data_IF_459136473235
#
_entry.id   IF_459136473235
#
_cell.length_a   1.000
_cell.length_b   1.000
_cell.length_c   1.000
_cell.angle_alpha   90.00
_cell.angle_beta   90.00
_cell.angle_gamma   90.00
#
_symmetry.space_group_name_H-M   'P 1'
#
loop_
_entity.id
_entity.type
_entity.pdbx_description
1 polymer ?
#
# COMPACT_ATOMS: atom_id res chain seq x y z
N UNK A 1 5.70 -27.24 -1.68
CA UNK A 1 4.29 -26.37 -1.69
C UNK A 1 3.94 -25.44 -1.09
N UNK A 2 3.73 -24.20 -1.68
CA UNK A 2 3.67 -22.80 -1.41
C UNK A 2 2.85 -22.91 -0.63
N UNK A 3 2.96 -21.64 0.04
CA UNK A 3 2.57 -21.23 1.57
C UNK A 3 0.91 -21.05 1.24
N UNK A 4 -0.27 -21.18 1.81
CA UNK A 4 -1.20 -21.36 1.78
C UNK A 4 -1.91 -20.33 2.98
N UNK A 5 -2.01 -18.73 2.55
CA UNK A 5 -2.97 -17.75 3.40
C UNK A 5 -3.69 -17.75 3.24
N UNK A 6 -4.07 -17.54 5.32
CA UNK A 6 -5.48 -17.91 4.87
C UNK A 6 -5.92 -16.29 5.44
N UNK A 7 -7.57 -16.19 4.96
CA UNK A 7 -8.19 -15.05 4.80
C UNK A 7 -7.73 -13.52 5.74
N UNK A 8 -7.74 -13.74 7.35
CA UNK A 8 -7.42 -13.10 8.33
C UNK A 8 -5.84 -12.53 7.55
N UNK A 9 -4.91 -13.52 7.31
CA UNK A 9 -3.38 -12.79 6.80
C UNK A 9 -3.51 -12.23 5.68
N UNK A 10 -4.35 -12.38 4.31
CA UNK A 10 -4.25 -12.09 3.16
C UNK A 10 -5.38 -10.76 3.45
N UNK A 11 -5.65 -10.54 3.95
CA UNK A 11 -6.88 -8.81 4.92
C UNK A 11 -5.55 -8.17 5.13
N UNK A 12 -4.80 -8.79 6.37
CA UNK A 12 -3.86 -7.74 6.75
C UNK A 12 -2.45 -7.37 5.69
N UNK A 13 -1.89 -8.31 5.14
CA UNK A 13 -1.37 -7.70 4.13
C UNK A 13 -1.88 -7.11 2.66
N UNK A 14 -3.27 -6.92 2.60
CA UNK A 14 -3.64 -5.99 1.23
C UNK A 14 -4.00 -4.95 1.85
N UNK A 15 -4.29 -5.16 2.84
CA UNK A 15 -5.20 -3.89 3.55
C UNK A 15 -4.55 -2.43 3.08
N UNK A 16 -3.00 -2.47 3.31
CA UNK A 16 -2.10 -1.16 3.25
C UNK A 16 -2.24 -0.77 1.36
N UNK A 17 -2.24 -1.72 0.49
CA UNK A 17 -2.44 -1.23 -0.85
C UNK A 17 -4.04 -1.34 -1.35
N UNK A 18 -4.98 -1.95 -0.70
CA UNK A 18 -5.97 -2.12 -1.51
C UNK A 18 -7.09 -1.03 -1.88
N UNK A 19 -6.53 0.05 -1.37
CA UNK A 19 -7.23 1.46 -2.30
C UNK A 19 -6.56 1.88 -3.06
N UNK A 20 -5.47 1.72 -3.64
CA UNK A 20 -4.46 2.21 -4.56
C UNK A 20 -5.30 2.21 -5.24
N UNK A 21 -4.88 3.06 -6.73
CA UNK A 21 -5.32 3.00 -8.10
C UNK A 21 -4.91 1.35 -8.76
N UNK A 22 -5.75 1.41 -9.53
CA UNK A 22 -5.83 -0.64 -10.28
C UNK A 22 -4.64 -0.89 -10.44
N UNK A 23 -4.02 0.28 -11.81
CA UNK A 23 -2.53 -0.30 -12.12
C UNK A 23 -1.38 -0.27 -10.89
N UNK A 24 -1.95 0.47 -10.30
CA UNK A 24 -0.52 0.41 -9.08
C UNK A 24 -0.68 -0.71 -8.17
N UNK A 25 -1.53 -0.96 -8.27
CA UNK A 25 -1.98 -2.15 -7.20
C UNK A 25 -1.70 -3.55 -7.56
N UNK A 26 -1.98 -3.69 -9.29
CA UNK A 26 -1.16 -4.66 -10.46
C UNK A 26 0.38 -4.74 -10.10
N UNK A 27 1.11 -2.93 -10.56
CA UNK A 27 2.09 -3.50 -10.35
C UNK A 27 3.49 -3.94 -9.22
N UNK A 28 2.66 -3.38 -7.94
CA UNK A 28 2.77 -3.59 -6.54
C UNK A 28 2.97 -5.11 -6.38
N UNK A 29 1.69 -6.22 -7.11
CA UNK A 29 1.67 -7.05 -6.82
C UNK A 29 2.60 -7.88 -7.94
N UNK A 30 3.01 -7.59 -9.46
CA UNK A 30 3.94 -8.29 -9.79
C UNK A 30 5.14 -7.87 -9.49
N UNK A 31 5.38 -6.65 -9.13
CA UNK A 31 6.83 -6.63 -8.67
C UNK A 31 7.24 -7.34 -7.00
N UNK A 32 5.98 -7.48 -6.62
CA UNK A 32 6.33 -8.18 -5.23
C UNK A 32 7.01 -9.55 -5.60
N UNK A 33 7.01 -9.84 -6.86
CA UNK A 33 7.71 -11.68 -7.29
C UNK A 33 9.22 -10.99 -7.22
N UNK A 34 9.43 -10.22 -7.73
CA UNK A 34 10.57 -10.10 -7.84
C UNK A 34 11.79 -9.28 -6.80
N UNK A 35 11.73 -9.97 -5.68
CA UNK A 35 12.27 -9.01 -4.02
C UNK A 35 13.82 -8.68 -4.79
N UNK A 36 14.51 -8.98 -5.02
CA UNK A 36 15.97 -8.67 -5.38
C UNK A 36 15.72 -7.70 -6.21
N UNK A 37 14.72 -7.48 -7.25
CA UNK A 37 15.37 -6.23 -8.18
C UNK A 37 14.51 -5.10 -7.21
N UNK A 38 13.48 -5.11 -6.12
CA UNK A 38 12.93 -4.32 -5.70
C UNK A 38 13.81 -3.85 -4.76
N UNK A 39 15.13 -4.57 -4.28
CA UNK A 39 16.49 -3.74 -3.32
C UNK A 39 17.30 -2.97 -4.45
N UNK A 40 17.90 -3.46 -5.67
CA UNK A 40 18.34 -3.30 -6.67
C UNK A 40 17.69 -1.38 -7.07
N UNK A 41 16.47 -1.81 -7.27
CA UNK A 41 15.92 -0.75 -7.73
C UNK A 41 15.96 0.98 -6.78
N UNK A 42 15.47 0.12 -5.30
CA UNK A 42 15.70 0.95 -4.18
C UNK A 42 16.85 1.60 -4.21
N UNK A 43 17.88 0.76 -3.68
CA UNK A 43 19.16 1.28 -3.92
C UNK A 43 19.32 2.50 -4.63
N UNK A 44 19.56 1.80 -6.46
CA UNK A 44 19.34 2.66 -7.47
C UNK A 44 18.71 4.00 -7.72
N UNK A 45 17.50 4.29 -7.09
CA UNK A 45 16.56 5.60 -6.94
C UNK A 45 17.60 6.35 -6.14
N UNK A 46 17.77 5.89 -4.94
CA UNK A 46 18.48 6.42 -4.12
C UNK A 46 19.83 7.40 -4.34
N UNK A 47 20.14 6.68 -5.27
CA UNK A 47 21.62 6.85 -5.70
C UNK A 47 20.84 8.48 -7.01
N UNK A 48 19.66 7.88 -7.64
CA UNK A 48 19.33 8.73 -8.92
C UNK A 48 18.03 10.04 -8.18
N UNK A 49 18.17 10.33 -7.29
CA UNK A 49 16.99 10.88 -6.91
C UNK A 49 16.56 12.01 -7.58
N UNK A 50 17.92 13.00 -8.36
CA UNK A 50 17.33 13.68 -9.18
C UNK A 50 17.21 13.58 -10.79
N UNK A 51 17.06 12.27 -11.00
CA UNK A 51 16.35 11.99 -12.23
C UNK A 51 14.46 12.14 -12.04
N UNK A 52 13.77 12.61 -13.46
CA UNK A 52 12.90 12.38 -13.34
C UNK A 52 12.38 12.96 -14.64
N UNK A 53 11.29 12.87 -15.18
CA UNK A 53 10.24 12.50 -16.87
C UNK A 53 11.37 11.21 -17.46
N UNK A 54 11.74 12.04 -18.53
CA UNK A 54 12.46 11.42 -19.77
C UNK A 54 13.68 11.22 -19.47
N UNK A 55 14.60 11.22 -18.39
CA UNK A 55 15.63 11.10 -18.16
C UNK A 55 15.67 9.83 -17.18
N UNK A 56 14.40 10.19 -16.21
CA UNK A 56 14.30 8.70 -15.72
C UNK A 56 14.38 7.51 -15.91
N UNK A 57 13.61 7.79 -17.24
CA UNK A 57 12.82 6.90 -18.67
C UNK A 57 13.82 6.02 -19.07
N UNK A 58 14.95 6.48 -19.70
CA UNK A 58 15.97 6.86 -20.28
C UNK A 58 17.00 5.71 -19.50
N UNK A 59 17.27 6.40 -18.22
CA UNK A 59 18.17 5.37 -17.28
C UNK A 59 17.50 4.24 -17.10
N UNK A 60 16.18 4.06 -16.60
CA UNK A 60 15.43 3.01 -16.56
C UNK A 60 15.87 2.04 -17.44
N UNK A 61 15.82 2.29 -18.81
CA UNK A 61 16.25 1.16 -20.11
C UNK A 61 17.85 0.32 -19.89
N UNK A 62 18.27 0.55 -19.50
CA UNK A 62 19.47 0.19 -18.79
C UNK A 62 19.19 -0.95 -18.01
N UNK A 63 18.35 -0.55 -17.51
CA UNK A 63 18.24 -1.44 -16.21
C UNK A 63 17.18 -3.24 -16.69
N UNK A 64 17.86 -4.19 -16.01
CA UNK A 64 17.41 -5.66 -16.78
C UNK A 64 16.08 -6.29 -16.01
N UNK A 65 15.61 -4.85 -14.89
CA UNK A 65 14.31 -5.55 -13.97
C UNK A 65 13.61 -5.71 -14.90
N UNK A 66 12.40 -6.27 -14.42
CA UNK A 66 10.71 -6.72 -14.69
C UNK A 66 9.88 -4.45 -15.10
N UNK A 67 9.13 -4.73 -15.83
CA UNK A 67 8.62 -2.89 -16.33
C UNK A 67 7.46 -3.00 -14.69
N UNK A 68 7.19 -3.73 -13.85
CA UNK A 68 6.57 -3.18 -13.01
C UNK A 68 7.40 -3.02 -11.63
N UNK A 69 8.72 -3.54 -11.64
CA UNK A 69 9.48 -2.80 -10.84
C UNK A 69 10.24 -1.64 -11.62
N UNK A 70 10.47 -1.30 -12.20
CA UNK A 70 10.92 -0.04 -12.98
C UNK A 70 9.85 0.62 -12.57
N UNK A 71 8.44 0.53 -12.65
CA UNK A 71 7.22 1.48 -12.74
C UNK A 71 7.38 1.93 -10.95
N UNK A 72 7.90 0.87 -10.04
CA UNK A 72 7.87 1.98 -9.20
C UNK A 72 8.92 2.70 -8.59
N UNK A 73 9.87 2.66 -9.68
CA UNK A 73 10.93 4.17 -9.29
C UNK A 73 10.17 5.19 -9.46
N UNK A 74 8.97 5.34 -10.13
CA UNK A 74 8.25 6.85 -9.67
C UNK A 74 7.35 6.31 -8.82
N UNK A 75 7.24 5.93 -7.70
CA UNK A 75 6.49 5.89 -6.83
C UNK A 75 7.48 5.42 -5.36
N UNK A 76 8.17 6.41 -5.01
CA UNK A 76 9.27 6.27 -3.87
C UNK A 76 8.99 5.85 -2.69
N UNK A 77 7.66 5.92 -2.42
CA UNK A 77 7.32 5.84 -0.77
C UNK A 77 6.80 4.10 -0.87
N UNK A 78 6.15 3.58 -1.66
CA UNK A 78 5.96 2.38 -2.24
C UNK A 78 6.96 1.15 -2.45
N UNK A 79 8.38 1.93 -3.12
CA UNK A 79 9.15 1.00 -3.21
C UNK A 79 10.05 0.78 -2.13
N UNK A 80 10.27 2.13 -1.27
CA UNK A 80 11.19 2.28 -0.01
C UNK A 80 10.73 1.03 0.82
N UNK A 81 8.83 0.94 1.24
CA UNK A 81 8.61 0.13 1.71
C UNK A 81 8.56 -1.50 1.37
N UNK A 82 8.73 -1.31 0.16
CA UNK A 82 8.91 -3.06 -0.60
C UNK A 82 10.13 -3.37 -0.45
N UNK A 83 10.86 -2.76 -0.08
CA UNK A 83 12.57 -2.89 -0.06
C UNK A 83 12.72 -2.51 1.67
N UNK A 84 12.29 -2.04 2.43
CA UNK A 84 12.42 -2.26 3.79
C UNK A 84 11.37 -2.98 5.03
N UNK A 85 10.47 -3.73 4.32
CA UNK A 85 9.68 -4.72 4.30
C UNK A 85 9.53 -5.89 3.36
N UNK A 86 11.54 -6.63 3.28
CA UNK A 86 11.42 -7.41 2.22
C UNK A 86 10.12 -8.86 2.84
N UNK A 87 9.67 -9.37 4.30
CA UNK A 87 9.39 -10.30 4.36
C UNK A 87 7.70 -9.72 3.69
N UNK A 88 7.56 -8.97 3.98
CA UNK A 88 5.58 -8.49 3.38
C UNK A 88 5.78 -9.02 1.80
N UNK A 89 6.93 -8.22 1.31
CA UNK A 89 6.90 -8.70 -0.09
C UNK A 89 6.83 -9.73 -1.12
N UNK A 90 7.76 -10.26 0.38
CA UNK A 90 7.97 -11.64 -0.44
C UNK A 90 6.51 -12.72 -0.35
N UNK A 91 5.87 -12.33 0.85
CA UNK A 91 4.59 -13.08 1.39
C UNK A 91 3.56 -12.53 0.06
N UNK A 92 3.98 -11.44 -0.37
CA UNK A 92 2.93 -10.53 -1.27
C UNK A 92 3.04 -10.97 -2.57
N UNK A 93 4.00 -11.89 -2.72
CA UNK A 93 4.41 -12.41 -4.03
C UNK A 93 4.44 -13.87 -4.08
N UNK A 94 4.63 -14.86 -2.96
CA UNK A 94 4.22 -15.98 -2.83
C UNK A 94 2.61 -15.78 -3.12
N UNK A 95 1.77 -15.01 -1.87
CA UNK A 95 -0.01 -14.96 -2.38
C UNK A 95 0.03 -14.28 -3.51
N UNK A 96 0.36 -13.85 -4.38
CA UNK A 96 -0.19 -13.83 -5.68
C UNK A 96 -0.27 -14.71 -6.70
N UNK A 97 0.87 -15.35 -6.17
CA UNK A 97 1.52 -16.51 -6.98
C UNK A 97 0.30 -17.59 -6.83
N UNK A 98 0.29 -18.20 -5.55
CA UNK A 98 -0.44 -19.30 -4.96
C UNK A 98 -1.79 -19.30 -5.07
N UNK A 99 -2.45 -17.73 -4.68
CA UNK A 99 -3.54 -17.54 -4.75
C UNK A 99 -4.25 -16.72 -5.27
N UNK A 100 -4.01 -16.00 -6.53
CA UNK A 100 -4.56 -14.77 -7.37
C UNK A 100 -5.64 -14.51 -6.68
N UNK A 101 -6.86 -15.75 -7.14
CA UNK A 101 -8.59 -14.95 -6.69
C UNK A 101 -8.51 -14.81 -5.75
N UNK A 102 -7.78 -15.55 -4.43
CA UNK A 102 -8.07 -14.87 -2.75
C UNK A 102 -7.48 -13.24 -2.88
N UNK A 103 -6.33 -12.65 -3.51
CA UNK A 103 -5.60 -11.86 -3.04
C UNK A 103 -6.73 -11.07 -4.06
N UNK A 104 -7.26 -10.87 -5.18
CA UNK A 104 -7.96 -10.08 -5.82
C UNK A 104 -9.39 -9.98 -5.06
N UNK A 105 -10.16 -11.07 -4.67
CA UNK A 105 -11.40 -10.78 -4.13
C UNK A 105 -11.25 -10.38 -2.62
N UNK A 106 -9.92 -10.44 -2.15
CA UNK A 106 -9.77 -9.57 -0.49
C UNK A 106 -9.57 -7.98 -1.15
N UNK A 107 -9.09 -7.80 -2.05
CA UNK A 107 -8.65 -6.33 -2.26
C UNK A 107 -10.17 -5.98 -2.59
N UNK A 108 -11.44 -6.42 -3.47
CA UNK A 108 -12.67 -5.99 -3.67
C UNK A 108 -13.34 -5.90 -2.19
N UNK A 109 -13.07 -7.00 -1.22
CA UNK A 109 -13.66 -7.26 -0.09
C UNK A 109 -13.06 -5.72 0.71
N UNK A 110 -12.37 -5.36 0.58
CA UNK A 110 -11.79 -4.08 1.53
C UNK A 110 -12.37 -2.59 0.57
N UNK A 111 -12.30 -2.98 -0.32
CA UNK A 111 -12.98 -1.63 -1.25
C UNK A 111 -14.36 -1.36 -0.71
N UNK A 112 -14.95 -2.63 -0.89
CA UNK A 112 -16.59 -2.35 -0.47
C UNK A 112 -16.57 -2.02 0.87
N UNK A 113 -15.85 -2.60 1.69
CA UNK A 113 -15.97 -1.75 3.21
C UNK A 113 -15.70 -0.45 3.58
N UNK A 114 -14.15 -0.08 2.81
CA UNK A 114 -14.08 1.65 2.88
C UNK A 114 -15.04 1.98 1.88
N UNK A 115 -15.64 1.42 1.03
CA UNK A 115 -16.74 2.63 0.14
C UNK A 115 -18.23 2.75 1.32
N UNK A 116 -18.43 1.36 1.85
CA UNK A 116 -19.34 1.24 3.03
C UNK A 116 -19.10 1.95 3.95
N UNK A 117 -18.26 2.45 4.73
CA UNK A 117 -17.42 2.95 5.57
C UNK A 117 -17.87 4.66 5.19
N UNK A 118 -17.66 4.96 3.75
CA UNK A 118 -17.55 6.49 3.54
C UNK A 118 -16.34 7.11 2.70
N UNK A 119 -15.18 5.72 3.57
CA UNK A 119 -13.65 6.38 3.34
C UNK A 119 -13.24 6.10 2.02
N UNK A 120 -14.25 5.27 0.99
CA UNK A 120 -13.68 5.88 -0.15
C UNK A 120 -14.67 6.22 -1.46
N UNK A 121 -14.30 7.29 -1.69
CA UNK A 121 -15.19 8.11 -2.71
C UNK A 121 -14.69 9.05 -4.06
N UNK A 122 -15.05 9.02 -5.04
CA UNK A 122 -14.61 9.83 -6.38
C UNK A 122 -13.81 11.64 -5.47
N UNK A 123 -13.19 12.30 -5.70
CA UNK A 123 -12.98 13.74 -5.69
C UNK A 123 -11.28 13.44 -6.59
N UNK A 124 -10.80 15.01 -6.50
CA UNK A 124 -10.14 15.45 -7.39
C UNK A 124 -8.79 14.75 -8.04
N UNK A 125 -8.17 13.61 -6.92
CA UNK A 125 -7.02 12.74 -7.11
C UNK A 125 -7.69 11.46 -7.72
N UNK A 126 -8.63 10.91 -7.50
CA UNK A 126 -9.26 9.63 -8.13
C UNK A 126 -10.52 9.34 -8.20
N UNK A 127 -10.96 8.70 -9.05
CA UNK A 127 -12.28 8.22 -9.75
C UNK A 127 -12.80 6.76 -9.16
N UNK A 128 -13.59 7.14 -8.06
CA UNK A 128 -14.47 5.23 -7.81
C UNK A 128 -15.22 5.11 -8.32
N UNK A 129 -15.51 3.63 -9.34
CA UNK A 129 -16.41 3.51 -9.92
C UNK A 129 -16.78 2.34 -9.43
N UNK A 130 -18.27 1.91 -9.77
CA UNK A 130 -18.59 0.22 -9.23
C UNK A 130 -19.14 -0.04 -10.73
N UNK A 131 -18.21 -0.84 -11.38
CA UNK A 131 -18.83 -1.93 -12.80
C UNK A 131 -19.22 -3.10 -12.32
N UNK A 132 -19.98 -3.67 -13.69
CA UNK A 132 -20.77 -5.14 -12.90
C UNK A 132 -19.43 -5.73 -14.20
N UNK A 133 -18.91 -6.72 -13.78
CA UNK A 133 -17.86 -7.75 -14.36
C UNK A 133 -18.53 -9.34 -14.25
N UNK A 134 -18.62 -9.77 -15.19
CA UNK A 134 -19.14 -11.70 -14.90
C UNK A 134 -20.13 -11.52 -13.88
N UNK A 135 -21.00 -10.50 -13.91
CA UNK A 135 -22.28 -10.95 -12.74
C UNK A 135 -21.84 -10.58 -11.63
N UNK A 136 -20.52 -9.84 -11.29
CA UNK A 136 -20.17 -9.63 -10.04
C UNK A 136 -19.91 -7.93 -10.00
N UNK A 137 -20.12 -7.58 -8.61
CA UNK A 137 -19.64 -5.80 -8.74
C UNK A 137 -18.27 -5.69 -8.17
N UNK A 138 -17.88 -4.71 -9.32
CA UNK A 138 -16.05 -4.72 -8.86
C UNK A 138 -15.90 -2.85 -9.19
N UNK A 139 -15.29 -2.67 -7.61
CA UNK A 139 -14.74 -1.12 -7.65
C UNK A 139 -13.53 -1.13 -8.02
N UNK A 140 -13.38 -0.03 -9.16
CA UNK A 140 -12.49 0.34 -10.27
C UNK A 140 -11.76 1.82 -9.52
N UNK A 141 -10.60 1.62 -8.89
CA UNK A 141 -9.89 2.83 -8.07
C UNK A 141 -9.03 3.57 -9.84
N UNK A 142 -9.77 4.49 -10.50
CA UNK A 142 -8.41 5.67 -11.37
C UNK A 142 -7.91 6.45 -10.89
N UNK A 143 -7.07 7.09 -10.91
CA UNK A 143 -6.40 8.69 -11.12
C UNK A 143 -7.15 9.35 -11.83
N UNK A 144 -7.70 10.43 -11.30
CA UNK A 144 -8.49 11.39 -11.84
C UNK A 144 -7.82 12.14 -13.16
N UNK A 145 -6.35 12.19 -12.93
CA UNK A 145 -5.00 12.36 -14.11
C UNK A 145 -4.32 11.92 -14.54
N UNK A 146 -4.56 10.71 -15.29
CA UNK A 146 -3.76 9.93 -15.82
C UNK A 146 -2.30 10.21 -15.90
N UNK A 147 -1.64 11.33 -15.58
CA UNK A 147 -0.46 11.67 -15.93
C UNK A 147 0.24 11.59 -14.39
N UNK A 148 -0.73 11.88 -13.58
CA UNK A 148 -0.58 12.07 -11.97
C UNK A 148 -1.04 10.98 -11.00
N UNK A 149 -0.88 10.09 -10.81
CA UNK A 149 -1.21 9.40 -9.63
C UNK A 149 -0.51 9.57 -8.54
N UNK A 150 -1.67 9.77 -7.60
CA UNK A 150 -1.66 10.01 -6.36
C UNK A 150 -1.97 8.87 -5.21
N UNK A 151 -0.67 8.40 -4.36
CA UNK A 151 -0.44 7.35 -3.41
C UNK A 151 -1.38 7.81 -2.34
N UNK A 152 -2.48 7.17 -2.13
CA UNK A 152 -3.62 7.42 -0.81
C UNK A 152 -2.47 6.86 0.89
N UNK A 153 -2.51 8.13 1.09
CA UNK A 153 -1.94 7.47 2.51
C UNK A 153 -3.04 7.57 4.02
N UNK A 154 -2.96 6.16 4.24
CA UNK A 154 -3.99 5.87 5.18
C UNK A 154 -4.01 4.97 6.20
N UNK A 155 -4.39 5.02 7.55
CA UNK A 155 -4.87 3.65 8.54
C UNK A 155 -5.93 3.35 8.64
N UNK A 156 -5.05 1.90 8.41
CA UNK A 156 -6.09 0.83 7.62
C UNK A 156 -7.55 0.36 9.08
N UNK A 157 -7.18 0.52 9.84
CA UNK A 157 -8.28 0.47 10.92
C UNK A 157 -8.99 1.69 11.15
N UNK A 158 -9.15 3.03 10.47
CA UNK A 158 -9.94 3.90 10.26
C UNK A 158 -10.88 3.54 9.51
N UNK A 159 -10.33 3.33 7.94
CA UNK A 159 -10.98 2.89 6.86
C UNK A 159 -11.65 2.25 6.61
N UNK A 160 -11.04 0.86 7.36
CA UNK A 160 -11.88 -0.28 6.90
C UNK A 160 -13.06 -0.97 8.02
N UNK A 161 -13.04 0.21 9.46
CA UNK A 161 -13.56 -0.17 10.55
C UNK A 161 -13.21 -1.66 11.77
N UNK A 162 -14.07 -1.96 12.11
CA UNK A 162 -13.46 -3.05 12.90
C UNK A 162 -13.45 -4.31 12.15
N UNK A 163 -12.62 -5.20 12.27
CA UNK A 163 -12.54 -5.88 11.54
C UNK A 163 -13.70 -7.38 11.87
N UNK A 164 -14.12 -8.36 11.42
CA UNK A 164 -15.08 -9.77 11.96
C UNK A 164 -14.22 -10.87 12.63
N UNK A 165 -13.08 -10.58 12.45
CA UNK A 165 -12.08 -11.72 13.23
C UNK A 165 -11.44 -11.42 14.31
N UNK A 166 -12.20 -10.24 15.47
CA UNK A 166 -12.04 -9.91 16.33
C UNK A 166 -11.59 -11.15 17.38
N UNK A 167 -11.01 -12.01 17.19
CA UNK A 167 -10.54 -13.19 18.49
C UNK A 167 -9.33 -13.60 17.96
N UNK A 168 -8.16 -12.91 17.42
CA UNK A 168 -6.98 -13.61 17.55
C UNK A 168 -6.04 -12.43 17.54
N UNK A 169 -4.89 -12.43 18.39
CA UNK A 169 -4.01 -11.75 18.58
C UNK A 169 -3.11 -10.86 17.92
N UNK A 170 -3.18 -11.50 16.32
CA UNK A 170 -1.91 -11.10 15.31
C UNK A 170 -2.17 -10.02 15.30
N UNK A 171 -3.92 -9.14 15.12
CA UNK A 171 -3.87 -7.58 15.08
C UNK A 171 -3.20 -6.81 16.01
N UNK A 172 -2.84 -7.89 16.99
CA UNK A 172 -2.32 -6.63 18.08
C UNK A 172 -0.76 -5.95 18.08
N UNK A 173 0.02 -7.01 17.11
CA UNK A 173 1.66 -6.35 17.19
C UNK A 173 1.55 -4.95 16.45
N UNK A 174 2.28 -4.05 17.44
CA UNK A 174 2.77 -2.95 17.14
C UNK A 174 1.60 -1.77 17.11
N UNK A 175 1.02 -1.15 17.84
CA UNK A 175 1.69 0.19 18.54
C UNK A 175 1.46 0.44 19.35
N UNK A 176 2.32 0.14 20.43
CA UNK A 176 2.92 0.78 21.39
C UNK A 176 2.73 2.43 21.75
N UNK A 177 1.66 3.28 21.59
CA UNK A 177 1.63 4.47 21.95
C UNK A 177 2.81 4.88 23.04
N UNK A 178 4.23 5.19 22.47
CA UNK A 178 4.80 5.67 24.05
C UNK A 178 3.97 6.78 24.15
N UNK A 179 3.70 7.24 25.06
CA UNK A 179 3.05 8.98 24.96
C UNK A 179 4.53 9.74 25.40
N UNK A 180 4.73 10.37 23.84
CA UNK A 180 5.86 11.31 24.10
C UNK A 180 6.06 12.81 25.04
N UNK A 181 6.38 12.44 26.13
CA UNK A 181 6.80 13.37 26.87
C UNK A 181 7.18 14.78 26.48
N UNK A 182 6.17 15.55 26.58
CA UNK A 182 6.78 16.77 26.17
C UNK A 182 7.28 17.69 27.69
N UNK A 183 8.23 17.45 27.87
CA UNK A 183 9.11 18.50 28.76
C UNK A 183 9.41 19.82 28.23
N UNK A 184 8.58 20.46 28.89
CA UNK A 184 8.56 22.29 28.33
C UNK A 184 7.56 22.65 29.96
N UNK A 185 8.82 23.16 30.04
CA UNK A 185 8.50 24.08 31.64
C UNK A 185 7.57 24.95 31.48
N UNK A 186 6.64 25.98 32.10
CA UNK A 186 6.32 26.75 32.49
C UNK A 186 6.11 27.23 33.97
N UNK A 187 7.22 28.10 34.34
CA UNK A 187 7.01 28.82 35.84
C UNK A 187 5.74 30.19 35.18
N UNK A 188 5.01 30.06 36.26
CA UNK A 188 4.23 31.33 37.25
C UNK A 188 4.11 31.51 38.34
N UNK A 189 4.68 32.68 39.01
CA UNK A 189 4.63 32.79 40.36
C UNK A 189 3.64 33.88 40.78
N UNK A 190 3.31 33.65 42.48
CA UNK A 190 2.25 34.26 42.44
C UNK A 190 2.00 34.03 44.46
N UNK A 191 2.50 35.39 44.89
CA UNK A 191 2.78 35.96 46.07
C UNK A 191 1.00 36.08 47.00
N UNK A 192 2.08 36.18 48.33
CA UNK A 192 0.62 36.74 48.98
C UNK A 192 0.37 35.62 50.29
N UNK A 193 0.87 36.06 51.62
CA UNK A 193 0.59 36.79 52.63
C UNK A 193 1.84 36.77 53.37
#
# INVERSE_FOLDING_TARGET
GGQTFKQEELDAMLAPIALYPDALVAQVLMASTYPLEIVEAARWAEQNKGLKGEALQGALQGQKWDESVKSLTAFPEVLDRMNKDLAWTQKLGDAFLGQQKEVMDTIQSLRQRAQAAGNLQSNEHQKVETETQEAKQVIVIQPSNPEVIYVPTYQPTVVYGAWPYHSSAAFSGALASQPARHSGAAATGGAAT
#
